data_IF_747262995203
#
_entry.id   IF_747262995203
#
_cell.length_a   1.000
_cell.length_b   1.000
_cell.length_c   1.000
_cell.angle_alpha   90.00
_cell.angle_beta   90.00
_cell.angle_gamma   90.00
#
_symmetry.space_group_name_H-M   'P 1'
#
loop_
_entity.id
_entity.type
_entity.pdbx_description
1 polymer ?
#
# COMPACT_ATOMS: atom_id res chain seq x y z
N UNK A 1 21.91 10.62 -11.62
CA UNK A 1 22.32 11.51 -9.99
C UNK A 1 22.31 10.27 -8.86
N UNK A 2 20.99 9.24 -8.47
CA UNK A 2 21.06 8.41 -7.90
C UNK A 2 22.30 7.65 -7.63
N UNK A 3 23.39 7.40 -9.02
CA UNK A 3 23.90 6.59 -8.97
C UNK A 3 25.69 7.47 -8.55
N UNK A 4 25.71 8.56 -8.77
CA UNK A 4 26.68 9.38 -8.56
C UNK A 4 26.48 9.67 -7.08
N UNK A 5 25.35 9.40 -6.43
CA UNK A 5 25.02 9.88 -4.87
C UNK A 5 25.28 8.75 -4.28
N UNK A 6 25.70 7.48 -4.65
CA UNK A 6 25.86 5.97 -4.30
C UNK A 6 27.32 6.19 -4.21
N UNK A 7 27.62 6.74 -5.24
CA UNK A 7 29.60 6.49 -5.02
C UNK A 7 29.64 7.18 -4.57
N UNK A 8 29.33 8.74 -4.34
CA UNK A 8 30.29 9.33 -2.85
C UNK A 8 29.83 8.87 -1.71
N UNK A 9 28.67 8.42 -1.65
CA UNK A 9 28.64 7.29 -0.42
C UNK A 9 29.38 6.57 -0.14
N UNK A 10 29.66 5.60 -1.28
CA UNK A 10 30.52 4.45 -0.86
C UNK A 10 31.49 4.59 -0.44
N UNK A 11 32.20 5.76 -0.95
CA UNK A 11 33.99 6.19 -1.23
C UNK A 11 34.15 7.57 -0.41
N UNK A 12 33.05 8.19 0.45
CA UNK A 12 32.78 9.20 1.68
C UNK A 12 33.81 10.28 0.89
N UNK A 13 32.92 10.87 -0.30
CA UNK A 13 33.52 12.28 -1.41
C UNK A 13 32.81 13.27 -1.17
N UNK A 14 33.39 13.85 -0.73
CA UNK A 14 32.94 15.38 -0.70
C UNK A 14 32.39 16.09 -2.01
N UNK A 15 33.27 15.60 -3.24
CA UNK A 15 33.21 16.24 -4.29
C UNK A 15 33.70 15.45 -5.09
N UNK A 16 32.94 14.95 -6.83
CA UNK A 16 33.43 14.25 -7.69
C UNK A 16 33.39 14.96 -8.86
N UNK A 17 34.40 15.03 -9.85
CA UNK A 17 34.41 16.13 -11.12
C UNK A 17 33.82 15.06 -12.26
N UNK A 18 33.37 16.28 -13.07
CA UNK A 18 32.72 15.97 -14.27
C UNK A 18 33.33 16.42 -15.53
N UNK A 19 33.38 15.16 -16.31
CA UNK A 19 34.34 15.06 -17.15
C UNK A 19 33.35 15.55 -18.89
N UNK A 20 33.59 15.66 -19.71
CA UNK A 20 32.55 15.85 -21.28
C UNK A 20 33.63 14.64 -21.97
N UNK A 21 32.98 14.28 -22.75
CA UNK A 21 33.26 13.30 -23.33
C UNK A 21 34.70 13.29 -24.21
N UNK A 22 35.08 14.25 -24.19
CA UNK A 22 36.82 13.96 -24.57
C UNK A 22 37.65 14.34 -23.36
N UNK A 23 37.20 14.06 -22.11
CA UNK A 23 37.94 13.82 -20.64
C UNK A 23 38.15 14.98 -20.26
N UNK A 24 37.80 16.26 -20.44
CA UNK A 24 38.12 17.83 -20.13
C UNK A 24 37.31 18.13 -19.17
N UNK A 25 37.87 18.27 -17.65
CA UNK A 25 36.89 19.11 -16.54
C UNK A 25 35.86 20.00 -17.12
N UNK A 26 34.73 19.88 -16.51
CA UNK A 26 33.75 20.83 -17.49
C UNK A 26 33.06 21.12 -15.99
N UNK A 27 32.98 20.74 -14.73
CA UNK A 27 32.68 21.12 -13.36
C UNK A 27 33.15 19.81 -12.81
N UNK A 28 32.17 20.57 -11.03
CA UNK A 28 32.44 19.26 -10.31
C UNK A 28 30.97 19.12 -9.50
N UNK A 29 30.48 18.12 -9.06
CA UNK A 29 29.03 17.77 -8.28
C UNK A 29 29.66 17.99 -6.67
N UNK A 30 28.68 18.76 -5.75
CA UNK A 30 29.46 18.31 -4.63
C UNK A 30 28.49 17.58 -3.92
N UNK A 31 28.88 17.65 -2.41
CA UNK A 31 27.88 16.44 -1.52
C UNK A 31 26.77 17.70 -1.05
N UNK A 32 26.68 18.76 -1.21
CA UNK A 32 25.56 20.15 -1.28
C UNK A 32 24.51 19.94 -1.82
N UNK A 33 25.08 19.78 -3.58
CA UNK A 33 24.29 19.15 -4.35
C UNK A 33 23.46 18.01 -4.58
N UNK A 34 23.85 16.78 -4.10
CA UNK A 34 23.43 15.54 -4.00
C UNK A 34 22.61 15.43 -2.94
N UNK A 35 22.51 15.97 -1.76
CA UNK A 35 21.64 16.32 -0.70
C UNK A 35 20.11 16.68 -1.13
N UNK A 36 20.02 17.92 -1.74
CA UNK A 36 19.65 18.64 -2.54
C UNK A 36 18.90 17.91 -3.47
N UNK A 37 19.26 16.88 -4.07
CA UNK A 37 18.70 15.61 -5.20
C UNK A 37 17.49 14.88 -4.26
N UNK A 38 18.83 13.87 -3.17
CA UNK A 38 17.87 12.96 -2.92
C UNK A 38 17.01 13.63 -1.87
N UNK A 39 16.78 14.80 -1.43
CA UNK A 39 15.90 15.27 -0.21
C UNK A 39 14.33 15.95 -1.57
N UNK A 40 14.63 16.39 -2.46
CA UNK A 40 13.60 16.34 -3.29
C UNK A 40 13.22 15.16 -3.88
N UNK A 41 13.96 14.08 -4.51
CA UNK A 41 12.98 12.59 -4.50
C UNK A 41 12.48 11.96 -3.63
N UNK A 42 13.13 12.11 -2.46
CA UNK A 42 12.29 11.86 -0.91
C UNK A 42 11.43 12.02 -0.85
N UNK A 43 11.13 13.32 -1.28
CA UNK A 43 9.72 14.45 -1.47
C UNK A 43 8.78 13.98 -2.20
N UNK A 44 9.16 13.65 -3.63
CA UNK A 44 8.27 13.33 -4.34
C UNK A 44 7.92 11.98 -4.39
N UNK A 45 8.64 11.10 -3.82
CA UNK A 45 7.89 9.39 -3.35
C UNK A 45 6.98 9.58 -2.30
N UNK A 46 7.81 10.40 -0.97
CA UNK A 46 6.37 10.64 -0.55
C UNK A 46 4.89 11.22 -1.36
N UNK A 47 4.86 12.38 -1.52
CA UNK A 47 3.90 12.86 -2.76
C UNK A 47 2.93 12.04 -3.52
N UNK A 48 3.63 10.90 -4.35
CA UNK A 48 3.52 9.42 -4.69
C UNK A 48 2.52 9.12 -4.03
N UNK A 49 3.32 8.52 -3.22
CA UNK A 49 2.32 7.52 -2.11
C UNK A 49 1.21 7.83 -1.14
N UNK A 50 1.08 9.48 -1.31
CA UNK A 50 0.18 10.33 -0.55
C UNK A 50 -0.90 10.07 -1.56
N UNK A 51 -1.14 10.48 -3.04
CA UNK A 51 -1.80 10.16 -4.19
C UNK A 51 -1.65 11.37 -5.17
N UNK A 52 -0.53 11.99 -4.74
CA UNK A 52 -0.69 13.66 -5.20
C UNK A 52 1.07 13.23 -6.64
N UNK A 53 0.34 13.57 -7.83
CA UNK A 53 1.17 12.67 -9.00
C UNK A 53 2.50 13.52 -9.73
N UNK A 54 1.96 14.77 -9.18
CA UNK A 54 2.90 16.05 -9.88
C UNK A 54 3.23 16.21 -8.38
N UNK A 55 4.61 17.49 -8.66
CA UNK A 55 4.94 18.15 -7.27
C UNK A 55 4.35 19.31 -7.27
N UNK A 56 4.06 19.57 -6.21
CA UNK A 56 3.04 20.63 -5.79
C UNK A 56 3.33 21.17 -4.33
N UNK A 57 3.23 22.48 -3.92
CA UNK A 57 3.79 23.09 -2.95
C UNK A 57 2.50 23.71 -2.35
N UNK A 58 2.46 24.18 -1.53
CA UNK A 58 1.28 24.94 -0.24
C UNK A 58 0.78 25.87 -1.14
N UNK A 59 1.64 27.09 -1.83
CA UNK A 59 1.31 28.45 -2.69
C UNK A 59 1.19 27.99 -3.44
N UNK A 60 0.93 26.99 -4.25
CA UNK A 60 0.39 26.67 -5.54
C UNK A 60 -0.83 26.87 -5.85
N UNK A 61 -1.01 27.56 -6.89
CA UNK A 61 -3.07 27.25 -7.36
C UNK A 61 -3.40 26.75 -7.24
N UNK A 62 -4.60 26.64 -6.88
CA UNK A 62 -6.13 25.97 -6.62
C UNK A 62 -6.15 24.90 -7.63
N UNK A 63 -6.11 25.37 -9.03
CA UNK A 63 -6.06 24.37 -10.12
C UNK A 63 -4.58 23.50 -10.49
N UNK A 64 -3.82 24.18 -9.92
CA UNK A 64 -2.59 23.26 -10.03
C UNK A 64 -2.62 21.82 -8.91
N UNK A 65 -3.14 22.28 -8.17
CA UNK A 65 -2.97 21.53 -6.49
C UNK A 65 -4.39 20.62 -7.04
N UNK A 66 -5.66 21.06 -8.04
CA UNK A 66 -6.66 20.41 -8.26
C UNK A 66 -5.96 19.23 -9.09
N UNK A 67 -5.84 19.62 -9.84
CA UNK A 67 -4.94 18.45 -10.76
C UNK A 67 -3.95 17.44 -10.59
N UNK A 68 -3.33 17.45 -9.58
CA UNK A 68 -2.32 17.00 -9.03
C UNK A 68 -3.09 15.67 -8.20
N UNK A 69 -4.14 15.87 -7.66
CA UNK A 69 -5.20 14.95 -6.91
C UNK A 69 -6.43 14.40 -7.55
N UNK A 70 -7.24 15.15 -8.65
CA UNK A 70 -7.64 14.64 -9.15
C UNK A 70 -7.61 13.20 -9.93
N UNK A 71 -6.68 12.69 -10.57
CA UNK A 71 -6.60 11.28 -11.05
C UNK A 71 -7.01 10.34 -9.74
N UNK A 72 -6.30 10.15 -8.46
CA UNK A 72 -6.53 9.53 -7.91
C UNK A 72 -7.71 9.28 -6.86
N UNK A 73 -8.54 10.62 -7.18
CA UNK A 73 -9.74 10.59 -6.36
C UNK A 73 -10.47 10.33 -7.37
N UNK A 74 -10.51 10.86 -8.51
CA UNK A 74 -11.40 9.45 -9.89
C UNK A 74 -11.29 8.27 -9.52
N UNK A 75 -10.11 7.21 -9.66
CA UNK A 75 -10.04 6.36 -9.13
C UNK A 75 -10.39 5.68 -8.09
N UNK A 76 -10.28 6.55 -6.72
CA UNK A 76 -10.82 6.27 -5.31
C UNK A 76 -12.67 5.90 -5.68
N UNK A 77 -13.15 6.91 -6.45
CA UNK A 77 -14.36 7.03 -6.35
C UNK A 77 -14.64 6.46 -7.52
N UNK A 78 -14.42 5.35 -8.41
CA UNK A 78 -14.79 4.70 -9.24
C UNK A 78 -14.73 3.17 -8.07
N UNK A 79 -13.26 3.31 -7.96
CA UNK A 79 -13.62 1.54 -6.48
C UNK A 79 -14.66 1.62 -5.89
N UNK A 80 -15.06 3.09 -5.45
CA UNK A 80 -16.40 3.20 -4.07
C UNK A 80 -17.55 2.13 -5.16
N UNK A 81 -17.47 2.66 -6.24
CA UNK A 81 -18.86 2.77 -7.67
C UNK A 81 -18.36 0.84 -7.49
N UNK A 82 -17.33 0.49 -7.90
CA UNK A 82 -17.24 -1.12 -7.95
C UNK A 82 -17.63 -1.93 -6.28
N UNK A 83 -17.19 -1.58 -5.36
CA UNK A 83 -17.27 -1.95 -4.32
C UNK A 83 -18.72 -2.00 -3.78
N UNK A 84 -19.70 -1.04 -4.26
CA UNK A 84 -20.93 -0.85 -4.17
C UNK A 84 -22.02 -1.95 -4.62
N UNK A 85 -20.92 -2.39 -6.04
CA UNK A 85 -21.88 -3.40 -7.22
C UNK A 85 -21.37 -4.68 -6.43
N UNK A 86 -20.21 -4.83 -5.95
CA UNK A 86 -19.74 -5.95 -5.22
C UNK A 86 -20.47 -6.33 -3.87
N UNK A 87 -21.28 -5.24 -2.90
CA UNK A 87 -21.97 -5.42 -2.04
C UNK A 87 -23.12 -5.82 -2.18
N UNK A 88 -23.76 -5.12 -3.65
CA UNK A 88 -25.19 -5.12 -4.19
C UNK A 88 -24.93 -6.92 -4.62
N UNK A 89 -24.20 -7.46 -5.26
CA UNK A 89 -24.11 -9.00 -5.45
C UNK A 89 -24.47 -9.75 -4.31
N UNK A 90 -24.32 -9.19 -3.02
CA UNK A 90 -24.39 -10.43 -2.25
C UNK A 90 -25.39 -9.47 -1.16
N UNK A 91 -26.29 -8.63 -2.01
CA UNK A 91 -27.37 -8.40 -1.22
C UNK A 91 -28.75 -9.12 -0.56
N UNK A 92 -28.88 -10.23 -1.16
CA UNK A 92 -29.55 -11.10 -0.93
C UNK A 92 -28.77 -12.02 0.92
N UNK A 93 -27.69 -12.21 1.07
CA UNK A 93 -26.93 -12.57 2.05
C UNK A 93 -27.06 -11.62 3.39
N UNK A 94 -26.81 -10.27 2.84
CA UNK A 94 -26.98 -8.87 4.18
C UNK A 94 -28.42 -9.04 4.51
N UNK A 95 -29.54 -9.26 3.30
CA UNK A 95 -31.13 -9.37 3.94
C UNK A 95 -30.97 -10.42 4.68
N UNK A 96 -30.53 -11.51 5.05
CA UNK A 96 -30.57 -12.62 5.70
C UNK A 96 -29.75 -12.47 7.26
N UNK A 97 -28.75 -11.81 6.60
CA UNK A 97 -27.90 -11.07 8.05
C UNK A 97 -27.27 -10.22 7.96
N UNK A 98 -28.78 -9.06 8.68
CA UNK A 98 -28.37 -7.75 8.83
C UNK A 98 -27.04 -7.44 9.47
N UNK A 99 -26.67 -8.08 10.14
CA UNK A 99 -25.39 -7.81 10.86
C UNK A 99 -23.87 -7.64 10.09
N UNK A 100 -23.88 -8.45 9.01
CA UNK A 100 -22.71 -8.40 7.89
C UNK A 100 -22.44 -7.04 7.48
N UNK A 101 -23.33 -5.88 7.22
CA UNK A 101 -23.19 -4.78 6.81
C UNK A 101 -22.67 -3.55 7.77
N UNK A 102 -22.08 -4.04 9.18
CA UNK A 102 -21.92 -3.40 10.00
C UNK A 102 -20.52 -3.33 10.02
N UNK A 103 -20.17 -4.90 9.88
CA UNK A 103 -18.76 -4.87 9.94
C UNK A 103 -17.90 -4.44 8.26
N UNK A 104 -18.57 -4.03 7.17
CA UNK A 104 -18.02 -3.62 5.69
C UNK A 104 -16.75 -2.47 6.08
N UNK A 105 -17.26 -1.25 7.14
CA UNK A 105 -16.19 -0.27 7.52
C UNK A 105 -14.97 -0.70 7.59
N UNK A 106 -14.72 -1.69 9.07
CA UNK A 106 -13.84 -2.59 9.48
C UNK A 106 -13.54 -3.47 8.92
N UNK A 107 -13.79 -3.87 7.65
CA UNK A 107 -12.73 -4.97 6.92
C UNK A 107 -12.53 -4.18 5.90
N UNK A 108 -12.41 -3.17 5.42
CA UNK A 108 -12.31 -2.22 4.50
C UNK A 108 -10.82 -1.32 4.95
N UNK A 109 -11.42 -0.61 5.91
CA UNK A 109 -10.08 0.43 7.36
C UNK A 109 -8.82 -0.61 7.16
N UNK A 110 -9.41 -1.85 7.52
CA UNK A 110 -8.20 -2.99 8.20
C UNK A 110 -7.48 -3.44 6.94
N UNK A 111 -8.34 -3.84 6.03
CA UNK A 111 -7.26 -4.34 4.80
C UNK A 111 -6.68 -3.22 3.65
N UNK A 112 -7.40 -2.13 3.85
CA UNK A 112 -6.83 -0.91 3.28
C UNK A 112 -5.10 -0.66 3.88
N UNK A 113 -4.87 -0.28 5.17
CA UNK A 113 -4.19 0.11 6.62
C UNK A 113 -3.19 -1.23 6.57
N UNK A 114 -3.55 -2.48 6.51
CA UNK A 114 -2.81 -3.51 5.83
C UNK A 114 -2.07 -3.29 4.59
N UNK A 115 -2.88 -3.30 3.47
CA UNK A 115 -2.13 -3.21 2.23
C UNK A 115 -0.88 -1.85 2.19
N UNK A 116 -1.63 -0.68 2.49
CA UNK A 116 -0.47 0.92 2.91
C UNK A 116 0.69 0.14 3.74
N UNK A 117 0.91 -0.66 4.49
CA UNK A 117 1.83 -0.78 5.85
C UNK A 117 2.56 -1.55 5.01
N UNK A 118 2.24 -2.38 4.27
CA UNK A 118 3.06 -3.68 3.59
C UNK A 118 3.66 -3.01 2.16
N UNK A 119 3.19 -2.18 1.56
CA UNK A 119 3.36 -2.17 0.34
C UNK A 119 4.15 -0.43 1.32
N UNK A 120 4.16 0.30 1.77
CA UNK A 120 5.36 1.25 2.20
C UNK A 120 6.77 0.57 2.58
N UNK A 121 6.98 -0.95 3.26
CA UNK A 121 7.67 -1.28 3.96
C UNK A 121 8.74 -1.64 2.83
N UNK A 122 7.95 -2.44 1.47
CA UNK A 122 8.71 -2.84 0.30
C UNK A 122 9.45 -1.68 -0.63
N UNK A 123 8.34 -0.23 -0.57
CA UNK A 123 9.20 0.57 -1.16
C UNK A 123 9.86 1.06 -0.56
N UNK A 124 10.09 1.55 0.82
CA UNK A 124 11.51 1.75 1.38
C UNK A 124 12.24 0.83 1.39
N UNK A 125 12.61 -0.41 0.99
CA UNK A 125 13.09 -1.25 0.83
C UNK A 125 13.97 -1.45 0.17
N UNK A 126 12.70 -1.36 -1.15
CA UNK A 126 13.38 -1.11 -2.62
C UNK A 126 14.33 0.14 -3.15
N UNK A 127 13.92 1.06 -2.26
CA UNK A 127 15.01 2.66 -2.28
C UNK A 127 16.17 1.95 -2.00
N UNK A 128 16.66 1.11 -0.83
CA UNK A 128 18.17 1.12 -0.37
C UNK A 128 18.31 0.01 -1.65
N UNK A 129 19.49 -0.16 -2.01
CA UNK A 129 19.88 -0.98 -3.10
C UNK A 129 20.40 -2.78 -2.50
N UNK A 130 20.74 -2.42 -1.06
CA UNK A 130 20.48 -3.73 -0.34
C UNK A 130 19.37 -4.76 -0.54
N UNK A 131 18.34 -4.39 -0.39
CA UNK A 131 17.11 -5.00 -0.53
C UNK A 131 17.05 -6.57 -1.06
N UNK A 132 18.10 -6.78 -2.08
CA UNK A 132 18.26 -8.19 -2.79
C UNK A 132 18.79 -9.17 -1.90
N UNK A 133 19.46 -8.72 -0.88
CA UNK A 133 20.72 -9.63 -0.36
C UNK A 133 20.05 -10.45 -0.35
N UNK A 134 19.00 -10.73 0.95
CA UNK A 134 18.02 -11.84 1.19
C UNK A 134 17.19 -12.33 -0.02
N UNK A 135 16.79 -13.31 -0.93
CA UNK A 135 16.55 -13.35 -2.02
C UNK A 135 14.36 -13.78 -1.68
N UNK A 136 14.00 -13.24 -2.55
CA UNK A 136 12.08 -12.88 -2.38
C UNK A 136 11.92 -13.96 -1.94
N UNK A 137 11.93 -15.30 -1.77
CA UNK A 137 10.88 -16.12 -1.34
C UNK A 137 11.41 -16.45 0.66
N UNK A 138 12.84 -15.28 0.81
CA UNK A 138 12.58 -15.22 2.77
C UNK A 138 12.04 -14.41 2.46
N UNK A 139 11.64 -12.82 1.93
CA UNK A 139 11.06 -12.03 2.33
C UNK A 139 9.45 -12.28 2.13
N UNK A 140 9.27 -12.91 1.41
CA UNK A 140 7.62 -13.18 1.39
C UNK A 140 7.47 -14.40 2.13
N UNK A 141 8.27 -15.34 3.31
CA UNK A 141 7.92 -15.88 4.01
C UNK A 141 7.87 -14.93 5.30
N UNK A 142 8.83 -14.52 5.24
CA UNK A 142 8.51 -12.88 6.57
C UNK A 142 7.47 -12.30 6.76
N UNK A 143 6.85 -11.84 5.61
CA UNK A 143 5.68 -11.02 5.19
C UNK A 143 4.69 -12.20 5.73
N UNK A 144 4.41 -13.34 4.84
CA UNK A 144 3.29 -14.08 5.38
C UNK A 144 3.07 -14.50 7.01
N UNK A 145 4.70 -14.71 7.82
CA UNK A 145 4.46 -14.40 8.90
C UNK A 145 3.73 -13.55 9.85
N UNK A 146 4.04 -12.36 9.61
CA UNK A 146 4.06 -11.00 10.02
C UNK A 146 2.45 -11.19 10.06
N UNK A 147 2.19 -11.44 8.56
CA UNK A 147 0.75 -11.53 7.89
C UNK A 147 -0.20 -12.31 8.99
N UNK A 148 -0.05 -13.84 9.24
CA UNK A 148 -0.46 -14.68 9.98
C UNK A 148 -0.37 -14.05 11.65
N UNK A 149 0.74 -13.71 12.40
CA UNK A 149 0.61 -13.34 13.46
C UNK A 149 -0.56 -11.90 13.89
N UNK A 150 0.01 -10.50 12.75
CA UNK A 150 -1.15 -9.50 12.99
C UNK A 150 -2.59 -10.40 12.69
N UNK A 151 -3.15 -11.24 11.62
CA UNK A 151 -4.22 -11.52 11.33
C UNK A 151 -4.47 -11.99 12.44
N UNK A 152 -4.13 -13.27 13.09
CA UNK A 152 -4.59 -14.10 14.36
C UNK A 152 -4.74 -12.71 15.52
N UNK A 153 -4.08 -11.84 16.30
CA UNK A 153 -4.62 -11.13 17.21
C UNK A 153 -5.68 -10.55 16.56
N UNK A 154 -5.88 -9.42 15.49
CA UNK A 154 -7.25 -8.31 14.94
C UNK A 154 -8.05 -9.49 14.84
N UNK A 155 -8.28 -10.58 14.44
CA UNK A 155 -9.11 -11.63 14.38
C UNK A 155 -10.03 -12.30 15.70
N UNK A 156 -8.31 -12.43 16.81
CA UNK A 156 -9.17 -12.58 18.17
C UNK A 156 -10.25 -11.42 18.58
N UNK A 157 -9.33 -10.19 18.89
CA UNK A 157 -9.58 -9.21 18.76
C UNK A 157 -11.19 -8.74 18.15
N UNK A 158 -11.56 -9.14 17.34
CA UNK A 158 -12.42 -8.68 16.41
C UNK A 158 -13.97 -9.95 17.16
N UNK A 159 -13.08 -11.03 17.21
CA UNK A 159 -13.97 -12.00 17.67
C UNK A 159 -14.63 -11.67 19.35
N UNK A 160 -13.83 -11.55 20.14
CA UNK A 160 -13.98 -11.18 21.19
C UNK A 160 -15.25 -9.67 21.12
N UNK A 161 -14.61 -8.71 20.83
CA UNK A 161 -15.55 -7.85 20.54
C UNK A 161 -16.51 -8.00 19.74
N UNK A 162 -16.99 -8.51 18.75
CA UNK A 162 -18.44 -8.57 18.20
C UNK A 162 -19.47 -9.83 19.12
N UNK A 163 -18.99 -10.73 19.51
CA UNK A 163 -19.67 -11.59 20.63
C UNK A 163 -20.17 -10.33 21.90
N UNK A 164 -19.06 -10.12 22.47
CA UNK A 164 -19.29 -8.99 23.34
C UNK A 164 -20.69 -7.99 23.07
N UNK A 165 -20.69 -7.34 22.20
CA UNK A 165 -21.26 -6.14 21.51
C UNK A 165 -22.90 -6.84 21.13
N UNK A 166 -22.61 -7.62 20.23
CA UNK A 166 -23.69 -8.40 19.08
C UNK A 166 -24.24 -9.56 19.87
N UNK A 167 -23.79 -10.46 21.03
CA UNK A 167 -24.36 -11.55 21.38
C UNK A 167 -24.45 -12.78 20.52
N UNK A 168 -23.73 -12.60 19.39
CA UNK A 168 -24.16 -13.29 18.07
C UNK A 168 -22.64 -14.15 17.63
N UNK A 169 -22.93 -15.27 18.13
CA UNK A 169 -21.57 -16.50 17.76
C UNK A 169 -21.25 -16.60 16.93
N UNK A 170 -22.32 -16.97 15.70
CA UNK A 170 -21.89 -16.94 14.39
C UNK A 170 -21.64 -15.86 13.88
N UNK A 171 -21.88 -14.75 13.77
CA UNK A 171 -21.22 -13.36 13.38
C UNK A 171 -19.91 -13.36 13.74
N UNK A 172 -19.80 -13.33 15.31
CA UNK A 172 -18.45 -12.88 15.74
C UNK A 172 -17.46 -14.26 14.64
N UNK A 173 -17.70 -15.19 14.60
CA UNK A 173 -16.88 -16.32 13.73
C UNK A 173 -16.62 -15.94 12.51
N UNK A 174 -17.47 -15.48 12.03
CA UNK A 174 -17.53 -14.72 10.35
C UNK A 174 -16.66 -13.51 10.34
N UNK A 175 -17.50 -12.57 11.06
CA UNK A 175 -16.32 -11.48 10.62
C UNK A 175 -14.60 -11.54 11.44
N UNK A 176 -14.55 -12.39 12.19
CA UNK A 176 -13.20 -12.81 12.19
C UNK A 176 -12.79 -13.35 11.34
N UNK A 177 -13.00 -15.21 10.95
CA UNK A 177 -12.28 -15.16 9.59
C UNK A 177 -12.19 -14.85 8.34
N UNK A 178 -13.12 -13.78 8.07
CA UNK A 178 -13.48 -13.29 7.42
C UNK A 178 -12.05 -11.76 7.35
N UNK A 179 -12.01 -11.35 8.22
CA UNK A 179 -11.05 -10.10 8.56
C UNK A 179 -9.45 -10.74 8.72
N UNK A 180 -9.07 -11.91 9.10
CA UNK A 180 -7.68 -12.91 9.06
C UNK A 180 -7.37 -13.14 7.92
N UNK A 181 -8.56 -13.25 6.71
CA UNK A 181 -8.17 -13.74 5.46
C UNK A 181 -8.30 -12.69 4.30
N UNK A 182 -8.65 -11.67 4.98
CA UNK A 182 -8.89 -9.94 4.66
C UNK A 182 -7.26 -9.66 5.01
N UNK A 183 -6.73 -9.51 5.75
CA UNK A 183 -5.21 -9.59 6.90
C UNK A 183 -4.17 -10.16 5.55
N UNK A 184 -4.73 -11.23 5.17
CA UNK A 184 -3.24 -11.95 4.71
C UNK A 184 -3.45 -11.64 3.21
N UNK A 185 -4.87 -11.52 2.62
CA UNK A 185 -4.67 -10.88 1.40
C UNK A 185 -3.73 -9.51 1.09
N UNK A 186 -4.30 -8.81 1.85
CA UNK A 186 -3.86 -7.27 2.36
C UNK A 186 -2.64 -6.87 2.10
N UNK A 187 -1.97 -8.45 3.25
CA UNK A 187 -0.43 -8.36 3.33
C UNK A 187 0.31 -8.88 1.89
N UNK A 188 -0.27 -9.62 1.64
CA UNK A 188 0.02 -10.23 0.41
C UNK A 188 0.24 -9.09 -1.14
N UNK A 189 -0.77 -8.58 -0.97
CA UNK A 189 -1.52 -7.54 -2.56
C UNK A 189 0.04 -6.22 -2.11
N UNK A 190 -0.19 -6.13 -0.92
CA UNK A 190 0.57 -5.00 -0.70
C UNK A 190 2.31 -5.34 -0.82
N UNK A 191 2.76 -6.41 -0.49
CA UNK A 191 4.01 -7.02 -0.53
C UNK A 191 4.15 -7.34 -1.79
N UNK A 192 3.53 -7.52 -2.82
CA UNK A 192 3.95 -7.85 -4.32
C UNK A 192 3.35 -6.96 -5.47
N UNK A 193 2.72 -6.46 -5.43
CA UNK A 193 2.13 -5.30 -6.15
C UNK A 193 3.29 -4.26 -6.23
N UNK A 194 4.25 -3.64 -5.11
CA UNK A 194 5.55 -2.59 -5.75
C UNK A 194 6.30 -3.83 -5.80
N UNK A 195 6.72 -4.73 -5.98
CA UNK A 195 7.77 -5.79 -6.30
C UNK A 195 7.43 -6.11 -7.78
N UNK A 196 6.36 -6.17 -8.18
CA UNK A 196 5.74 -6.50 -9.63
C UNK A 196 6.11 -5.28 -10.60
N UNK A 197 6.16 -3.22 -9.92
CA UNK A 197 6.17 -2.39 -10.38
C UNK A 197 7.57 -2.43 -10.66
N UNK A 198 8.35 -2.59 -10.00
CA UNK A 198 9.69 -2.61 -9.72
C UNK A 198 10.33 -3.57 -11.17
N UNK A 199 9.87 -4.40 -11.01
CA UNK A 199 10.17 -5.57 -12.36
C UNK A 199 9.90 -4.81 -13.68
N UNK A 200 8.82 -3.96 -13.70
CA UNK A 200 8.79 -3.69 -15.08
C UNK A 200 9.27 -2.07 -14.77
N UNK A 201 10.16 -1.81 -14.58
CA UNK A 201 10.83 -0.50 -14.46
C UNK A 201 9.27 0.82 -14.13
N UNK A 202 8.21 0.54 -13.28
CA UNK A 202 7.32 1.63 -12.72
C UNK A 202 7.76 1.79 -11.90
N UNK A 203 7.93 2.88 -11.01
CA UNK A 203 8.38 3.54 -9.86
C UNK A 203 7.07 2.86 -8.79
N UNK A 204 7.49 2.10 -7.74
CA UNK A 204 6.76 1.13 -7.01
C UNK A 204 6.33 2.30 -5.97
N UNK A 205 6.45 3.76 -6.00
CA UNK A 205 5.70 4.45 -5.07
C UNK A 205 4.44 4.23 -5.46
N UNK A 206 3.58 4.25 -6.85
CA UNK A 206 2.75 4.37 -7.38
C UNK A 206 1.83 3.07 -6.78
N UNK A 207 2.41 1.88 -5.68
CA UNK A 207 1.94 0.99 -5.42
C UNK A 207 1.06 0.95 -4.30
N UNK A 208 1.33 2.45 -3.57
CA UNK A 208 1.57 2.76 -2.30
C UNK A 208 0.12 3.73 -2.38
N UNK A 209 -0.71 3.93 -0.69
CA UNK A 209 -1.22 4.84 -0.90
C UNK A 209 -2.65 4.60 -1.53
N UNK A 210 -3.35 5.58 -2.10
CA UNK A 210 -4.69 5.31 -2.80
C UNK A 210 -4.53 3.86 -3.80
N UNK A 211 -4.32 3.48 -4.47
CA UNK A 211 -4.08 2.57 -5.26
C UNK A 211 -4.38 0.80 -4.58
N UNK A 212 -3.36 1.13 -3.60
CA UNK A 212 -3.17 -0.27 -2.54
C UNK A 212 -4.21 -0.41 -1.64
N UNK A 213 -5.02 1.00 -1.27
CA UNK A 213 -6.21 1.41 -0.39
C UNK A 213 -7.38 0.52 -1.31
N UNK A 214 -7.97 1.43 -2.57
CA UNK A 214 -9.35 0.57 -3.29
C UNK A 214 -8.86 -0.65 -3.92
N UNK A 215 -7.74 -1.62 -4.30
CA UNK A 215 -7.26 -2.56 -4.55
C UNK A 215 -8.20 -3.55 -3.57
N UNK A 216 -7.52 -3.32 -2.26
CA UNK A 216 -7.49 -4.23 -0.86
C UNK A 216 -9.40 -3.88 -0.33
N UNK A 217 -9.78 -2.81 -0.80
CA UNK A 217 -11.25 -2.71 -0.23
C UNK A 217 -12.05 -3.32 -1.14
N UNK A 218 -11.33 -3.39 -2.28
CA UNK A 218 -12.51 -4.27 -3.44
C UNK A 218 -12.39 -6.05 -3.32
N UNK A 219 -11.08 -6.35 -2.98
CA UNK A 219 -10.85 -7.54 -2.74
C UNK A 219 -11.32 -8.05 -1.10
N UNK A 220 -11.16 -7.08 -0.24
CA UNK A 220 -11.32 -7.40 0.68
C UNK A 220 -12.69 -7.36 0.88
N UNK A 221 -13.64 -6.72 0.65
CA UNK A 221 -15.01 -6.91 0.24
C UNK A 221 -15.46 -8.23 -0.17
N UNK A 222 -14.81 -8.45 -0.93
CA UNK A 222 -14.86 -9.52 -2.24
C UNK A 222 -15.07 -11.27 -1.14
N UNK A 223 -13.83 -10.66 -0.60
CA UNK A 223 -13.69 -12.30 0.52
C UNK A 223 -14.54 -12.10 1.61
N UNK A 224 -14.78 -10.73 2.29
CA UNK A 224 -15.86 -10.51 3.74
C UNK A 224 -17.01 -11.62 2.97
N UNK A 225 -17.38 -10.92 2.25
CA UNK A 225 -18.75 -11.76 1.82
C UNK A 225 -18.72 -13.17 1.32
N UNK A 226 -17.44 -13.62 0.64
CA UNK A 226 -17.28 -15.22 0.32
C UNK A 226 -17.31 -16.12 1.05
N UNK A 227 -16.77 -15.23 2.69
CA UNK A 227 -16.56 -16.17 3.96
C UNK A 227 -17.40 -16.52 4.08
N UNK A 228 -18.47 -15.23 4.41
CA UNK A 228 -19.68 -15.02 5.07
C UNK A 228 -20.72 -16.14 4.18
N UNK A 229 -20.78 -15.96 2.66
CA UNK A 229 -21.49 -16.83 1.89
C UNK A 229 -21.10 -18.26 2.47
N UNK A 230 -20.09 -18.35 2.21
CA UNK A 230 -19.39 -20.31 2.47
C UNK A 230 -19.96 -20.89 4.53
N UNK A 231 -19.78 -19.74 5.21
CA UNK A 231 -20.61 -20.46 6.64
C UNK A 231 -21.89 -19.91 7.01
N UNK A 232 -22.28 -19.31 6.41
CA UNK A 232 -23.83 -19.15 6.54
C UNK A 232 -24.81 -20.21 5.71
N UNK A 233 -23.79 -21.04 4.53
CA UNK A 233 -24.10 -22.62 3.39
C UNK A 233 -25.46 -21.49 2.87
N UNK A 234 -25.55 -20.19 2.31
CA UNK A 234 -25.91 -19.06 1.51
C UNK A 234 -26.43 -19.63 0.43
#
# INVERSE_FOLDING_TARGET
DKEVAQIMQKYDLEAVPVVNARGKLVGRITIDDIIDVITEQAEEERQLMSGIVTDVEEDDSVWTLSKARLPWLIIGMVGGLLAAQITDLFSADIKIIAGLALFIPLIMATGGNVGIQSSSIVVQSLAVKNAFADGIGKRLMKVLVVALVNGAVLSVLVFGSVLLIFQDQSLSYTVAIALFAVVLLASFMGTVTPLVLDNFGINPALASGPFITTANDLLGLAVYFSVAHLLYSL
#
